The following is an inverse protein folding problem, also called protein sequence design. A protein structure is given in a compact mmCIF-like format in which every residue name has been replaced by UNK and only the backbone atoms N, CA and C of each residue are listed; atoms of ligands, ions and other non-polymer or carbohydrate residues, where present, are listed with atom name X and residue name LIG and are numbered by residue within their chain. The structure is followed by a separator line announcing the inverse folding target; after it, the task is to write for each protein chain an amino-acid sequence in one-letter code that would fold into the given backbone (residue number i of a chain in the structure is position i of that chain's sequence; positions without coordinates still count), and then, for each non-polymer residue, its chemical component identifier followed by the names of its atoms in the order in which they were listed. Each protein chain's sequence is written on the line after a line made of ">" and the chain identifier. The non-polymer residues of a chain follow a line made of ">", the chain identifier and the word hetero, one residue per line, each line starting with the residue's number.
data_IF_999259702864
#
_entry.id   IF_999259702864
#
_cell.length_a   1.000
_cell.length_b   1.000
_cell.length_c   1.000
_cell.angle_alpha   90.00
_cell.angle_beta   90.00
_cell.angle_gamma   90.00
#
_symmetry.space_group_name_H-M   'P 1'
#
loop_
_entity.id
_entity.type
_entity.pdbx_description
1 polymer ?
#
# COMPACT_ATOMS: atom_id res chain seq x y z
N UNK A 1 3.75 6.78 2.07
CA UNK A 1 4.31 6.07 3.11
C UNK A 1 4.58 6.46 4.11
N UNK A 2 4.48 5.09 4.94
CA UNK A 2 4.75 5.61 6.32
C UNK A 2 6.23 5.51 6.91
N UNK A 3 6.86 6.68 7.15
CA UNK A 3 8.11 6.24 7.98
C UNK A 3 7.84 6.64 9.36
N UNK A 4 8.95 5.76 10.01
CA UNK A 4 9.26 5.20 11.20
C UNK A 4 9.52 7.19 11.81
N UNK A 5 8.53 7.40 13.23
CA UNK A 5 9.47 9.16 13.68
C UNK A 5 10.39 9.35 14.25
N UNK A 6 11.05 8.08 15.02
CA UNK A 6 11.90 8.02 15.29
C UNK A 6 13.24 7.41 14.52
N UNK A 7 13.22 6.85 13.19
CA UNK A 7 14.41 6.18 12.71
C UNK A 7 14.04 6.66 11.11
N UNK A 8 13.25 7.54 10.92
CA UNK A 8 13.28 7.91 9.62
C UNK A 8 12.76 6.59 8.40
N UNK A 9 12.99 5.35 9.40
CA UNK A 9 13.14 4.16 7.99
C UNK A 9 11.39 4.05 7.95
N UNK A 10 12.03 4.14 6.29
CA UNK A 10 10.40 3.26 5.77
C UNK A 10 9.74 2.31 6.79
N UNK A 11 8.33 2.19 6.84
CA UNK A 11 7.90 0.97 7.24
C UNK A 11 7.35 -0.50 6.39
N UNK A 12 7.80 0.22 5.26
CA UNK A 12 7.78 -0.78 3.82
C UNK A 12 6.18 -0.97 4.02
N UNK A 13 5.23 -0.10 4.36
CA UNK A 13 3.58 -0.52 4.05
C UNK A 13 2.88 1.12 3.84
N UNK A 14 2.15 1.17 3.31
CA UNK A 14 1.51 2.22 3.01
C UNK A 14 -0.19 1.78 2.49
N UNK A 15 -1.16 2.75 3.03
CA UNK A 15 -2.35 2.75 2.94
C UNK A 15 -2.61 3.32 1.30
N UNK A 16 -3.70 3.00 0.72
CA UNK A 16 -4.33 3.37 -0.72
C UNK A 16 -5.50 3.17 -0.16
N UNK A 17 -6.55 4.99 -0.55
CA UNK A 17 -7.41 4.81 -1.00
C UNK A 17 -8.05 5.05 -2.34
N UNK A 18 -8.42 3.51 -2.55
CA UNK A 18 -9.42 3.49 -3.67
C UNK A 18 -11.12 3.89 -3.34
N UNK A 19 -11.10 4.54 -4.67
CA UNK A 19 -12.95 4.96 -4.77
C UNK A 19 -13.85 3.96 -5.38
N UNK A 20 -13.21 2.60 -5.65
CA UNK A 20 -14.00 1.59 -6.50
C UNK A 20 -13.26 0.34 -5.68
N UNK A 21 -14.65 -1.01 -5.26
CA UNK A 21 -13.89 -1.82 -4.93
C UNK A 21 -13.75 -2.55 -5.42
N UNK A 22 -14.45 -2.64 -7.04
CA UNK A 22 -13.24 -3.46 -8.40
C UNK A 22 -11.96 -3.08 -8.16
N UNK A 23 -11.34 -1.76 -8.52
CA UNK A 23 -10.15 -1.21 -8.75
C UNK A 23 -9.24 -1.99 -7.42
N UNK A 24 -9.99 -1.60 -6.38
CA UNK A 24 -9.31 -2.09 -5.04
C UNK A 24 -8.33 -3.82 -5.58
N UNK A 25 -9.57 -4.57 -5.77
CA UNK A 25 -9.72 -6.32 -6.07
C UNK A 25 -8.58 -5.92 -7.58
N UNK A 26 -8.72 -5.73 -8.22
CA UNK A 26 -7.93 -5.82 -9.20
C UNK A 26 -6.35 -5.04 -8.78
N UNK A 27 -5.93 -4.12 -7.96
CA UNK A 27 -4.70 -3.94 -7.79
C UNK A 27 -3.98 -4.57 -6.74
N UNK A 28 -5.23 -5.40 -5.86
CA UNK A 28 -4.13 -6.04 -4.76
C UNK A 28 -3.72 -7.57 -5.96
N UNK A 29 -4.75 -8.33 -6.19
CA UNK A 29 -4.78 -9.38 -7.77
C UNK A 29 -2.88 -9.10 -8.47
N UNK A 30 -2.87 -7.25 -8.88
CA UNK A 30 -1.94 -7.49 -10.11
C UNK A 30 -0.43 -7.32 -9.01
N UNK A 31 -0.90 -6.40 -7.81
CA UNK A 31 0.48 -6.20 -6.73
C UNK A 31 0.93 -7.14 -5.82
N UNK A 32 0.20 -8.01 -5.94
CA UNK A 32 0.18 -9.45 -5.07
C UNK A 32 1.85 -10.51 -5.87
N UNK A 33 2.87 -9.64 -5.62
CA UNK A 33 3.91 -10.10 -6.30
C UNK A 33 4.67 -11.29 -6.65
N UNK A 34 4.51 -11.87 -7.58
CA UNK A 34 5.00 -13.23 -8.34
C UNK A 34 6.49 -13.03 -7.93
#
# INVERSE_FOLDING_TARGET
>A
VMYDKYTGKSRRFAFLTMTSVEDANAAIENMDGK
#
